data_IF_856410186815
#
_entry.id   IF_856410186815
#
_cell.length_a   1.000
_cell.length_b   1.000
_cell.length_c   1.000
_cell.angle_alpha   90.00
_cell.angle_beta   90.00
_cell.angle_gamma   90.00
#
_symmetry.space_group_name_H-M   'P 1'
#
loop_
_entity.id
_entity.type
_entity.pdbx_description
1 polymer ?
#
# COMPACT_ATOMS: atom_id res chain seq x y z
N UNK A 1 8.05 12.30 17.10
CA UNK A 1 6.97 12.35 15.80
C UNK A 1 6.34 10.94 15.63
N UNK A 2 5.42 10.64 15.95
CA UNK A 2 5.34 9.01 15.82
C UNK A 2 4.70 8.86 14.38
N UNK A 3 5.06 7.80 13.71
CA UNK A 3 5.27 6.80 12.15
C UNK A 3 4.06 6.30 12.28
N UNK A 4 3.29 6.43 10.77
CA UNK A 4 2.37 5.34 11.03
C UNK A 4 2.94 3.98 10.10
N UNK A 5 2.52 2.86 10.63
CA UNK A 5 2.87 1.75 9.62
C UNK A 5 1.44 1.31 8.56
N UNK A 6 1.80 1.85 7.74
CA UNK A 6 0.38 1.71 6.28
C UNK A 6 0.91 0.15 5.57
N UNK A 7 -0.28 -0.50 4.82
CA UNK A 7 -0.03 -1.52 4.21
C UNK A 7 -0.19 -1.30 2.54
N UNK A 8 0.40 -1.66 2.00
CA UNK A 8 -0.11 -1.19 0.61
C UNK A 8 -0.70 -2.13 -0.28
N UNK A 9 -2.06 -2.40 -0.44
CA UNK A 9 -2.70 -3.58 -0.51
C UNK A 9 -3.43 -3.74 -1.92
N UNK A 10 -2.80 -4.63 -3.18
CA UNK A 10 -3.31 -5.30 -4.33
C UNK A 10 -4.67 -4.51 -4.36
N UNK A 11 -5.05 -4.16 -5.57
CA UNK A 11 -6.65 -3.68 -5.33
C UNK A 11 -7.15 -4.79 -6.77
N UNK A 12 -6.84 -5.60 -6.80
CA UNK A 12 -6.75 -6.90 -7.93
C UNK A 12 -7.60 -8.39 -6.77
N UNK A 13 -6.03 -8.50 -6.14
CA UNK A 13 -6.29 -9.60 -5.17
C UNK A 13 -6.65 -9.63 -4.03
N UNK A 14 -6.69 -8.08 -3.34
CA UNK A 14 -6.40 -7.25 -2.13
C UNK A 14 -5.24 -8.22 -1.19
N UNK A 15 -4.02 -7.87 -1.33
CA UNK A 15 -3.49 -8.67 -1.26
C UNK A 15 -2.08 -7.94 -0.52
N UNK A 16 -2.14 -7.98 0.68
CA UNK A 16 -0.73 -6.94 1.00
C UNK A 16 0.68 -7.69 0.83
N UNK A 17 1.01 -6.98 -0.10
CA UNK A 17 2.36 -6.98 -0.79
C UNK A 17 4.00 -6.22 -0.06
N UNK A 18 3.43 -4.62 0.46
CA UNK A 18 3.95 -4.12 0.80
C UNK A 18 3.98 -3.52 1.63
N UNK A 19 4.73 -2.95 2.56
CA UNK A 19 4.55 -2.06 4.21
C UNK A 19 5.44 -0.37 3.67
N UNK A 20 4.92 -0.08 4.13
CA UNK A 20 5.54 1.42 4.57
C UNK A 20 4.95 2.10 5.19
N UNK A 21 5.78 3.36 5.39
CA UNK A 21 5.44 4.07 6.89
C UNK A 21 5.10 5.59 6.45
N UNK A 22 4.33 6.57 7.28
CA UNK A 22 4.29 7.69 7.05
C UNK A 22 3.87 8.62 7.62
N UNK A 23 3.63 10.05 7.99
CA UNK A 23 3.70 11.01 9.26
C UNK A 23 2.31 10.40 9.52
N UNK A 24 2.13 10.36 11.05
CA UNK A 24 0.93 10.59 11.49
C UNK A 24 -0.05 11.51 11.20
N UNK A 25 0.31 12.54 10.89
CA UNK A 25 -0.71 13.54 10.67
C UNK A 25 -1.03 13.96 8.84
N UNK A 26 -0.22 13.28 8.26
CA UNK A 26 -0.66 13.17 6.58
C UNK A 26 -1.98 12.14 6.43
N UNK A 27 -2.78 12.68 6.43
CA UNK A 27 -4.14 12.31 5.87
C UNK A 27 -4.10 11.42 4.42
N UNK A 28 -3.31 12.14 3.41
CA UNK A 28 -3.28 11.15 2.08
C UNK A 28 -3.26 10.15 1.68
N UNK A 29 -4.21 9.44 1.08
CA UNK A 29 -3.58 8.25 0.82
C UNK A 29 -3.06 8.07 -0.31
N UNK A 30 -2.21 7.03 -0.33
CA UNK A 30 -1.19 6.92 -1.85
C UNK A 30 -1.54 5.85 -2.50
N UNK A 31 -1.79 5.50 -3.77
CA UNK A 31 -1.62 5.06 -4.50
C UNK A 31 -0.65 4.20 -5.32
N UNK A 32 0.08 3.56 -5.16
CA UNK A 32 1.16 3.13 -6.23
C UNK A 32 1.16 1.75 -7.38
N UNK A 33 1.91 1.78 -7.96
CA UNK A 33 1.99 0.93 -9.06
C UNK A 33 3.32 0.01 -8.41
N UNK A 34 2.81 -1.63 -8.43
CA UNK A 34 3.55 -2.37 -7.72
C UNK A 34 3.81 -3.35 -8.57
N UNK A 35 4.93 -4.36 -8.88
CA UNK A 35 4.14 -5.81 -9.09
C UNK A 35 3.84 -6.46 -7.84
N UNK A 36 2.72 -7.07 -8.48
CA UNK A 36 1.54 -8.27 -6.99
C UNK A 36 2.11 -9.98 -7.59
N UNK A 37 3.02 -10.54 -7.39
CA UNK A 37 3.26 -11.78 -6.73
C UNK A 37 2.14 -12.56 -7.57
N UNK A 38 1.12 -12.32 -6.60
CA UNK A 38 -0.33 -13.15 -6.39
C UNK A 38 -1.24 -13.02 -7.50
N UNK A 39 -1.54 -11.90 -8.50
CA UNK A 39 -1.81 -11.26 -9.71
C UNK A 39 -0.56 -11.69 -10.74
N UNK A 40 0.82 -11.54 -10.45
CA UNK A 40 1.60 -11.95 -11.59
C UNK A 40 1.74 -11.16 -12.59
N UNK A 41 1.12 -10.08 -12.14
CA UNK A 41 1.88 -8.63 -12.83
C UNK A 41 1.36 -7.50 -11.93
N UNK A 42 1.90 -6.17 -12.63
CA UNK A 42 2.11 -4.81 -12.19
C UNK A 42 0.62 -4.31 -11.86
N UNK A 43 -0.19 -4.24 -10.43
CA UNK A 43 -1.18 -3.69 -10.18
C UNK A 43 -0.92 -2.45 -9.27
N UNK A 44 -2.33 -1.84 -9.09
CA UNK A 44 -2.49 -0.38 -8.45
C UNK A 44 -2.28 -0.65 -6.92
N UNK A 45 -1.68 -0.38 -5.94
CA UNK A 45 -1.53 -0.81 -4.77
C UNK A 45 -2.15 0.15 -4.36
N UNK A 46 -2.84 0.55 -3.12
CA UNK A 46 -3.59 1.19 -2.40
C UNK A 46 -2.98 1.11 -0.99
N UNK A 47 -2.81 2.77 -0.18
CA UNK A 47 -2.98 2.54 1.39
C UNK A 47 -3.88 2.04 1.83
N UNK A 48 -3.27 1.23 3.29
CA UNK A 48 -4.44 0.93 4.01
C UNK A 48 -4.24 0.64 5.31
N UNK A 49 -4.44 0.89 6.60
CA UNK A 49 -4.30 0.85 7.61
C UNK A 49 -4.03 -0.58 8.10
#
# INVERSE_FOLDING_TARGET
MARKKVFLICTECLSRNYTTSKRSDDPTRRELSKYCPTCGKHTLHKESK
#
